data_IF_426551947563
#
_entry.id   IF_426551947563
#
_cell.length_a   1.000
_cell.length_b   1.000
_cell.length_c   1.000
_cell.angle_alpha   90.00
_cell.angle_beta   90.00
_cell.angle_gamma   90.00
#
_symmetry.space_group_name_H-M   'P 1'
#
loop_
_entity.id
_entity.type
_entity.pdbx_description
1 polymer ?
#
# COMPACT_ATOMS: atom_id res chain seq x y z
N UNK A 1 -22.26 6.52 -4.60
CA UNK A 1 -21.78 6.52 -3.37
C UNK A 1 -20.98 5.48 -2.64
N UNK A 2 -21.64 4.36 -2.87
CA UNK A 2 -21.27 3.04 -2.46
C UNK A 2 -19.95 2.65 -2.80
N UNK A 3 -19.14 2.69 -4.31
CA UNK A 3 -18.22 2.48 -4.79
C UNK A 3 -16.81 3.45 -4.21
N UNK A 4 -17.57 4.82 -3.87
CA UNK A 4 -16.08 5.78 -3.37
C UNK A 4 -15.57 5.24 -2.20
N UNK A 5 -16.81 5.05 -1.45
CA UNK A 5 -16.54 4.40 0.00
C UNK A 5 -15.92 3.10 0.27
N UNK A 6 -16.01 1.96 -0.40
CA UNK A 6 -15.18 1.04 -0.98
C UNK A 6 -13.81 1.63 -1.10
N UNK A 7 -13.67 2.12 -2.25
CA UNK A 7 -12.37 2.86 -2.67
C UNK A 7 -11.47 3.48 -1.30
N UNK A 8 -12.32 4.33 -0.46
CA UNK A 8 -11.44 4.94 0.49
C UNK A 8 -11.25 3.63 1.38
N UNK A 9 -12.09 2.72 2.24
CA UNK A 9 -11.95 1.21 2.85
C UNK A 9 -10.93 0.54 2.58
N UNK A 10 -10.44 0.46 1.28
CA UNK A 10 -9.46 -0.44 0.79
C UNK A 10 -8.29 0.30 0.59
N UNK A 11 -8.62 1.58 0.27
CA UNK A 11 -7.18 2.31 0.45
C UNK A 11 -6.51 2.51 1.74
N UNK A 12 -7.63 2.93 2.65
CA UNK A 12 -7.02 3.10 4.48
C UNK A 12 -6.51 1.84 4.53
N UNK A 13 -7.24 0.45 4.25
CA UNK A 13 -6.31 -0.47 4.10
C UNK A 13 -4.74 -0.59 3.79
N UNK A 14 -4.76 -0.18 2.52
CA UNK A 14 -3.12 -0.05 1.88
C UNK A 14 -2.01 0.91 2.82
N UNK A 15 -2.79 2.07 3.35
CA UNK A 15 -2.33 2.85 3.94
C UNK A 15 -1.78 2.07 5.57
N UNK A 16 -2.46 1.12 6.08
CA UNK A 16 -2.21 1.00 7.69
C UNK A 16 -1.63 -0.73 7.60
N UNK A 17 -2.16 -1.85 6.83
CA UNK A 17 -1.89 -2.91 6.60
C UNK A 17 -0.28 -3.03 7.08
N UNK A 18 0.43 -2.24 6.10
CA UNK A 18 1.98 -2.67 6.11
C UNK A 18 2.48 -2.25 7.40
N UNK A 19 1.83 -1.02 8.46
CA UNK A 19 2.49 -1.16 9.88
C UNK A 19 1.62 -2.66 10.62
N UNK A 20 0.78 -2.73 10.37
CA UNK A 20 0.27 -4.16 11.41
C UNK A 20 0.35 -5.18 11.52
N UNK A 21 1.08 -6.10 9.34
CA UNK A 21 1.75 -7.03 9.51
C UNK A 21 3.01 -6.78 9.93
N UNK A 22 3.94 -5.62 10.05
CA UNK A 22 5.22 -5.40 10.33
C UNK A 22 4.95 -5.49 11.58
N UNK A 23 4.34 -4.53 12.69
CA UNK A 23 4.12 -5.18 13.90
C UNK A 23 4.08 -6.49 14.25
N UNK A 24 2.83 -7.36 13.71
CA UNK A 24 2.89 -8.67 13.86
C UNK A 24 4.38 -9.69 13.56
N UNK A 25 5.00 -9.23 12.65
CA UNK A 25 5.98 -10.00 12.29
C UNK A 25 7.04 -9.40 13.28
N UNK A 26 7.32 -8.68 13.50
CA UNK A 26 8.42 -8.31 14.28
C UNK A 26 8.03 -9.12 15.78
N UNK A 27 7.00 -9.10 16.30
CA UNK A 27 6.74 -9.87 17.43
C UNK A 27 6.98 -11.34 17.42
N UNK A 28 6.25 -11.73 16.22
CA UNK A 28 6.06 -13.55 15.81
C UNK A 28 8.10 -13.94 15.92
N UNK A 29 8.65 -13.10 14.56
CA UNK A 29 10.08 -13.67 14.18
C UNK A 29 11.22 -12.34 14.23
N UNK A 30 10.70 -11.51 13.96
CA UNK A 30 11.55 -10.37 13.80
C UNK A 30 12.76 -10.38 14.87
N UNK A 31 12.18 -10.50 16.37
CA UNK A 31 12.62 -10.62 17.67
C UNK A 31 13.87 -11.62 17.66
N UNK A 32 13.20 -12.74 17.52
CA UNK A 32 14.57 -13.82 16.87
C UNK A 32 15.34 -13.63 16.20
N UNK A 33 15.38 -13.41 15.01
CA UNK A 33 16.05 -12.91 13.43
C UNK A 33 17.07 -11.77 14.18
N UNK A 34 16.63 -10.90 14.65
CA UNK A 34 18.01 -10.06 15.58
C UNK A 34 18.75 -10.54 16.50
N UNK A 35 17.87 -11.32 17.48
CA UNK A 35 19.37 -12.24 18.25
C UNK A 35 20.10 -13.05 17.83
N UNK A 36 19.45 -13.75 16.54
CA UNK A 36 20.79 -14.40 15.90
C UNK A 36 22.02 -13.58 15.66
N UNK A 37 21.84 -13.15 14.61
CA UNK A 37 22.89 -12.01 14.22
C UNK A 37 22.49 -11.33 13.15
N UNK A 38 23.35 -9.90 12.88
CA UNK A 38 23.35 -8.67 12.10
C UNK A 38 22.65 -8.62 10.31
N UNK A 39 23.06 -10.29 10.03
CA UNK A 39 22.88 -10.57 8.48
C UNK A 39 21.65 -11.21 8.82
N UNK A 40 21.11 -12.19 9.75
CA UNK A 40 20.27 -12.85 9.55
C UNK A 40 18.99 -11.52 9.85
N UNK A 41 18.80 -10.97 10.52
CA UNK A 41 17.77 -9.49 10.94
C UNK A 41 18.23 -8.82 9.51
N UNK A 42 19.44 -8.35 9.09
CA UNK A 42 18.77 -7.75 7.45
C UNK A 42 18.19 -8.46 6.44
N UNK A 43 18.36 -9.70 6.26
CA UNK A 43 17.45 -10.74 5.34
C UNK A 43 16.32 -10.62 5.89
N UNK A 44 15.82 -10.98 6.98
CA UNK A 44 14.27 -11.00 7.60
C UNK A 44 13.56 -9.43 7.05
N UNK A 45 14.31 -7.99 7.58
CA UNK A 45 13.80 -7.08 7.07
C UNK A 45 13.21 -7.16 5.83
N UNK A 46 14.54 -7.47 5.01
CA UNK A 46 14.04 -7.11 3.42
C UNK A 46 12.97 -7.77 2.80
N UNK A 47 12.95 -9.16 3.53
CA UNK A 47 11.72 -10.47 3.01
C UNK A 47 10.23 -9.39 3.58
N UNK A 48 10.59 -8.75 4.41
CA UNK A 48 9.18 -8.66 5.27
C UNK A 48 8.91 -7.21 4.41
N UNK A 49 10.03 -6.31 4.34
CA UNK A 49 9.36 -4.91 3.35
C UNK A 49 8.91 -5.26 2.13
N UNK A 50 10.19 -6.13 1.09
CA UNK A 50 9.27 -7.10 0.29
C UNK A 50 8.01 -7.35 -0.08
N UNK A 51 7.49 -8.03 1.21
CA UNK A 51 6.03 -8.59 1.27
C UNK A 51 4.93 -7.89 1.81
N UNK A 52 5.27 -6.85 2.39
CA UNK A 52 4.38 -5.78 2.99
C UNK A 52 4.35 -4.49 1.92
N UNK A 53 5.44 -4.45 1.12
CA UNK A 53 5.09 -3.30 -0.25
C UNK A 53 4.12 -3.77 -1.10
N UNK A 54 4.70 -5.14 -1.47
CA UNK A 54 3.73 -6.11 -2.34
C UNK A 54 2.21 -6.11 -2.02
N UNK A 55 1.79 -6.17 -0.83
CA UNK A 55 0.93 -6.58 -0.21
C UNK A 55 -0.59 -4.96 -0.24
N UNK A 56 0.49 -4.01 0.07
CA UNK A 56 0.27 -2.56 0.09
C UNK A 56 -0.08 -2.34 -1.41
N UNK A 57 0.59 -2.20 -2.27
CA UNK A 57 0.78 -2.00 -3.83
C UNK A 57 -0.56 -2.77 -4.26
N UNK A 58 -1.07 -4.25 -4.39
CA UNK A 58 -2.01 -4.35 -4.35
C UNK A 58 -3.13 -3.51 -3.90
N UNK A 59 -3.81 -3.98 -2.63
CA UNK A 59 -4.70 -2.92 -2.25
C UNK A 59 -4.88 -1.92 -2.79
N UNK A 60 -3.66 -0.45 -3.13
CA UNK A 60 -3.52 0.46 -3.62
C UNK A 60 -4.18 0.44 -4.75
N UNK A 61 -3.39 -0.46 -5.60
CA UNK A 61 -4.15 -0.50 -6.91
C UNK A 61 -5.67 -1.07 -7.18
N UNK A 62 -6.50 -1.79 -6.45
CA UNK A 62 -7.57 -2.30 -6.09
C UNK A 62 -8.37 -0.88 -5.44
N UNK A 63 -7.61 -0.06 -5.04
CA UNK A 63 -8.54 1.03 -4.26
C UNK A 63 -8.78 2.17 -5.11
N UNK A 64 -7.57 2.44 -5.96
CA UNK A 64 -7.23 3.11 -7.39
C UNK A 64 -8.65 2.64 -8.53
N UNK A 65 -8.10 1.55 -8.91
CA UNK A 65 -9.20 0.99 -9.75
C UNK A 65 -10.41 1.15 -9.51
N UNK A 66 -10.98 0.90 -8.36
CA UNK A 66 -12.74 1.32 -7.87
C UNK A 66 -12.69 2.76 -7.62
N UNK A 67 -11.29 3.72 -7.68
CA UNK A 67 -11.67 5.39 -7.48
C UNK A 67 -11.73 5.41 -8.93
N UNK A 68 -11.55 4.98 -9.63
CA UNK A 68 -11.70 5.23 -11.14
C UNK A 68 -13.02 5.11 -11.59
N UNK A 69 -13.57 3.89 -11.31
CA UNK A 69 -14.69 3.64 -12.07
C UNK A 69 -15.90 4.06 -11.44
N UNK A 70 -15.76 4.56 -9.91
CA UNK A 70 -16.64 5.35 -9.28
C UNK A 70 -16.42 6.34 -10.06
N UNK A 71 -15.40 7.64 -10.26
CA UNK A 71 -15.47 8.74 -11.46
C UNK A 71 -16.10 8.71 -12.49
N UNK A 72 -15.45 7.44 -13.24
CA UNK A 72 -16.49 7.44 -14.89
C UNK A 72 -17.78 7.28 -14.60
N UNK A 73 -18.33 6.55 -13.74
CA UNK A 73 -19.86 6.71 -13.24
C UNK A 73 -20.76 8.07 -12.26
N UNK A 74 -19.78 8.68 -12.23
CA UNK A 74 -20.30 10.06 -11.45
C UNK A 74 -20.72 11.21 -12.82
N UNK A 75 -22.04 11.81 -12.77
CA UNK A 75 -23.10 12.68 -13.47
C UNK A 75 -21.94 13.75 -13.50
N UNK A 76 -21.95 14.53 -14.88
CA UNK A 76 -21.09 15.59 -14.76
C UNK A 76 -21.98 16.94 -13.59
N UNK A 77 -22.84 17.08 -13.03
CA UNK A 77 -23.70 18.04 -12.74
C UNK A 77 -23.09 17.93 -11.06
N UNK A 78 -22.60 16.71 -10.81
CA UNK A 78 -21.98 16.50 -9.62
C UNK A 78 -20.85 16.43 -9.33
N UNK A 79 -19.60 16.51 -10.00
CA UNK A 79 -18.60 16.48 -10.42
C UNK A 79 -18.04 17.48 -9.33
N UNK A 80 -16.88 17.35 -9.14
CA UNK A 80 -15.89 18.09 -8.08
C UNK A 80 -14.60 17.38 -9.11
N UNK A 81 -13.74 17.84 -10.02
CA UNK A 81 -13.16 17.58 -10.51
C UNK A 81 -11.83 17.21 -9.94
N UNK A 82 -11.40 18.56 -9.44
CA UNK A 82 -9.82 19.12 -8.91
C UNK A 82 -10.13 18.03 -7.20
N UNK A 83 -11.60 17.83 -6.44
CA UNK A 83 -11.41 16.83 -5.55
C UNK A 83 -10.79 15.41 -5.98
N UNK A 84 -11.32 15.13 -7.17
CA UNK A 84 -11.60 13.81 -6.77
C UNK A 84 -10.02 13.42 -7.79
N UNK A 85 -9.31 14.20 -8.38
CA UNK A 85 -7.77 14.27 -8.54
C UNK A 85 -7.23 13.96 -7.50
N UNK A 86 -7.49 14.89 -6.22
CA UNK A 86 -6.85 14.78 -5.20
C UNK A 86 -7.02 13.43 -4.69
N UNK A 87 -8.29 13.01 -4.37
CA UNK A 87 -8.53 11.84 -3.90
C UNK A 87 -7.87 9.95 -4.42
N UNK A 88 -7.91 10.19 -6.14
CA UNK A 88 -6.95 9.53 -6.39
C UNK A 88 -5.68 9.51 -6.38
N UNK A 89 -4.90 10.11 -6.10
CA UNK A 89 -3.60 10.65 -5.97
C UNK A 89 -3.49 10.45 -4.69
N UNK A 90 -3.99 10.87 -3.62
CA UNK A 90 -4.05 10.18 -2.33
C UNK A 90 -4.13 8.81 -2.29
N UNK A 91 -5.01 8.07 -2.66
CA UNK A 91 -5.05 6.62 -2.86
C UNK A 91 -3.74 6.41 -3.82
N UNK A 92 -3.15 6.75 -4.91
CA UNK A 92 -2.06 6.31 -5.53
C UNK A 92 -0.68 6.62 -4.51
N UNK A 93 -0.66 7.21 -3.78
CA UNK A 93 0.93 7.24 -3.21
C UNK A 93 1.40 6.02 -2.37
N UNK A 94 0.53 5.49 -1.78
CA UNK A 94 0.93 4.14 -1.31
C UNK A 94 1.81 3.33 -2.84
N UNK A 95 0.91 2.51 -3.66
CA UNK A 95 1.42 2.50 -4.62
C UNK A 95 2.41 2.87 -5.33
N UNK A 96 2.77 4.22 -5.46
CA UNK A 96 3.72 4.68 -5.68
C UNK A 96 5.10 4.36 -5.35
N UNK A 97 4.91 4.19 -3.88
CA UNK A 97 5.96 4.26 -2.86
C UNK A 97 6.45 2.62 -3.05
N UNK A 98 5.24 1.38 -3.08
CA UNK A 98 6.00 -0.08 -3.24
C UNK A 98 5.91 -0.21 -4.75
N UNK A 99 6.02 0.94 -5.72
CA UNK A 99 6.69 0.67 -6.60
C UNK A 99 8.21 1.35 -6.56
N UNK A 100 8.57 2.15 -6.24
CA UNK A 100 10.05 2.79 -5.49
C UNK A 100 10.60 1.57 -4.43
N UNK A 101 10.14 1.43 -3.96
CA UNK A 101 10.66 -0.10 -2.76
C UNK A 101 11.15 -1.54 -3.97
N UNK A 102 10.23 -1.62 -4.95
CA UNK A 102 10.43 -3.17 -5.66
C UNK A 102 11.25 -2.32 -6.45
N UNK A 103 11.71 -1.25 -7.22
CA UNK A 103 12.65 -0.78 -7.71
C UNK A 103 13.96 -0.85 -7.24
N UNK A 104 14.22 -0.73 -5.73
CA UNK A 104 15.23 -0.39 -5.18
C UNK A 104 15.84 -2.18 -4.90
N UNK A 105 14.89 -3.04 -4.73
CA UNK A 105 14.76 -4.52 -4.72
C UNK A 105 15.46 -5.42 -5.91
N UNK A 106 14.68 -4.52 -7.48
CA UNK A 106 15.51 -4.93 -8.37
C UNK A 106 16.99 -4.25 -8.71
N UNK A 107 17.12 -3.53 -8.74
CA UNK A 107 18.76 -2.67 -8.84
C UNK A 107 19.59 -3.54 -8.11
N UNK A 108 19.34 -3.33 -6.27
CA UNK A 108 20.20 -3.41 -5.40
C UNK A 108 19.90 -5.13 -4.49
N UNK A 109 18.67 -6.14 -4.95
CA UNK A 109 18.53 -7.18 -4.19
C UNK A 109 18.76 -8.43 -4.79
#
# INVERSE_FOLDING_TARGET
>A
MVLRRLSWMVGSGAWLMPWVLLLWQWLETGQHQAAISPQAYNGWKMTVLLADAAFAGALSLLALLVGAVALARTPQETLRPLQRMVELLVLALPLLFCLFVAGLFWVHG
#
